data_IF_771305484988
#
_entry.id   IF_771305484988
#
_cell.length_a   1.000
_cell.length_b   1.000
_cell.length_c   1.000
_cell.angle_alpha   90.00
_cell.angle_beta   90.00
_cell.angle_gamma   90.00
#
_symmetry.space_group_name_H-M   'P 1'
#
loop_
_entity.id
_entity.type
_entity.pdbx_description
1 polymer ?
#
# COMPACT_ATOMS: atom_id res chain seq x y z
N UNK A 1 22.63 -30.53 18.83
CA UNK A 1 22.31 -31.99 17.85
C UNK A 1 21.39 -31.40 16.79
N UNK A 2 21.44 -31.80 15.78
CA UNK A 2 20.11 -31.38 14.65
C UNK A 2 20.34 -33.21 14.06
N UNK A 3 18.87 -33.67 14.01
CA UNK A 3 18.50 -34.68 13.34
C UNK A 3 18.03 -34.88 12.15
N UNK A 4 18.59 -35.41 10.76
CA UNK A 4 18.07 -35.55 9.59
C UNK A 4 17.16 -36.24 9.45
N UNK A 5 16.29 -36.42 8.49
CA UNK A 5 15.29 -36.95 8.08
C UNK A 5 15.24 -38.51 7.39
N UNK A 6 16.78 -38.68 7.44
CA UNK A 6 17.33 -40.10 7.51
C UNK A 6 17.45 -40.96 8.97
N UNK A 7 17.53 -40.35 9.60
CA UNK A 7 17.94 -40.48 11.12
C UNK A 7 19.32 -40.04 11.45
N UNK A 8 20.60 -39.59 10.58
CA UNK A 8 21.59 -39.16 10.96
C UNK A 8 21.76 -37.59 11.88
N UNK A 9 22.38 -38.02 12.69
CA UNK A 9 22.68 -37.03 14.03
C UNK A 9 23.95 -36.34 13.82
N UNK A 10 23.60 -34.97 13.64
CA UNK A 10 25.08 -33.70 13.69
C UNK A 10 24.77 -33.22 14.60
N UNK A 11 26.68 -33.71 15.52
CA UNK A 11 26.50 -32.63 17.00
C UNK A 11 27.20 -31.38 15.89
N UNK A 12 27.23 -30.36 16.97
CA UNK A 12 27.77 -28.91 16.37
C UNK A 12 27.73 -27.92 18.09
N UNK A 13 28.94 -27.30 17.82
CA UNK A 13 28.71 -26.84 18.79
C UNK A 13 27.55 -25.20 19.05
N UNK A 14 27.48 -24.73 17.89
CA UNK A 14 26.25 -23.69 17.46
C UNK A 14 25.30 -24.55 16.17
N UNK A 15 23.78 -24.38 16.39
CA UNK A 15 23.19 -24.04 15.23
C UNK A 15 22.64 -22.70 15.09
N UNK A 16 22.56 -22.39 13.62
CA UNK A 16 21.87 -21.40 13.15
C UNK A 16 20.50 -21.76 12.18
N UNK A 17 19.78 -20.91 12.65
CA UNK A 17 18.35 -21.75 12.10
C UNK A 17 17.79 -20.51 10.97
N UNK A 18 18.20 -20.16 9.67
CA UNK A 18 17.97 -19.42 8.72
C UNK A 18 16.86 -19.94 7.61
N UNK A 19 16.05 -20.76 7.51
CA UNK A 19 15.26 -21.31 6.60
C UNK A 19 13.61 -20.23 6.38
N UNK A 20 13.89 -19.12 6.63
CA UNK A 20 13.19 -18.03 5.94
C UNK A 20 11.72 -17.98 6.76
N UNK A 21 10.86 -17.44 6.27
CA UNK A 21 9.68 -17.41 6.92
C UNK A 21 8.24 -18.13 6.30
N UNK A 22 7.37 -17.78 5.87
CA UNK A 22 6.04 -18.58 5.77
C UNK A 22 5.53 -17.88 4.29
N UNK A 23 6.54 -16.91 3.70
CA UNK A 23 5.45 -16.15 2.64
C UNK A 23 6.42 -17.11 1.33
N UNK A 24 5.67 -16.89 0.16
CA UNK A 24 6.23 -17.19 -0.69
C UNK A 24 6.37 -18.78 -1.19
N UNK A 25 5.64 -19.58 -0.55
CA UNK A 25 6.30 -20.87 -0.34
C UNK A 25 7.33 -21.95 -1.23
N UNK A 26 6.81 -21.18 -2.31
CA UNK A 26 7.74 -22.15 -3.73
C UNK A 26 9.05 -21.70 -3.81
N UNK A 27 9.57 -20.36 -3.03
CA UNK A 27 11.26 -20.61 -2.62
C UNK A 27 11.67 -21.11 -1.38
N UNK A 28 11.07 -21.59 -1.01
CA UNK A 28 11.30 -23.08 0.29
C UNK A 28 11.28 -22.32 1.38
N UNK A 29 10.68 -21.23 1.57
CA UNK A 29 9.98 -20.54 2.90
C UNK A 29 8.57 -20.95 3.32
N UNK A 30 8.78 -22.52 4.03
CA UNK A 30 7.50 -23.33 4.57
C UNK A 30 7.01 -22.91 5.56
N UNK A 31 7.94 -22.26 6.62
CA UNK A 31 7.67 -21.90 8.13
C UNK A 31 8.17 -22.77 9.39
N UNK A 32 9.31 -23.94 8.27
CA UNK A 32 9.54 -24.84 9.39
C UNK A 32 10.59 -24.84 10.05
N UNK A 33 10.89 -23.51 10.26
CA UNK A 33 11.53 -23.52 11.26
C UNK A 33 10.84 -22.69 12.86
N UNK A 34 9.65 -22.23 13.04
CA UNK A 34 8.76 -21.97 13.53
C UNK A 34 8.75 -23.35 15.07
N UNK A 35 8.32 -25.05 14.32
CA UNK A 35 8.09 -25.38 15.15
C UNK A 35 9.36 -25.70 15.81
N UNK A 36 10.49 -25.86 15.36
CA UNK A 36 11.46 -26.22 15.98
C UNK A 36 11.80 -24.83 17.07
N UNK A 37 11.73 -23.67 16.81
CA UNK A 37 12.15 -22.30 17.82
C UNK A 37 10.92 -22.24 19.29
N UNK A 38 9.88 -23.44 18.71
CA UNK A 38 8.39 -23.10 19.57
C UNK A 38 9.06 -24.38 20.77
N UNK A 39 9.72 -25.72 19.83
CA UNK A 39 9.77 -26.71 20.52
C UNK A 39 11.20 -26.24 21.49
N UNK A 40 12.26 -25.24 21.23
CA UNK A 40 13.32 -24.57 22.09
C UNK A 40 12.73 -23.78 23.37
N UNK A 41 11.24 -23.92 23.00
CA UNK A 41 10.87 -22.93 24.49
C UNK A 41 10.74 -21.62 23.53
N UNK A 42 11.15 -21.12 22.56
CA UNK A 42 10.62 -19.31 22.04
C UNK A 42 9.25 -19.38 21.87
N UNK A 43 8.54 -18.27 21.93
CA UNK A 43 7.62 -17.64 21.74
C UNK A 43 7.54 -17.33 20.25
N UNK A 44 6.24 -17.84 19.42
CA UNK A 44 6.49 -17.57 17.90
C UNK A 44 5.36 -16.89 17.94
N UNK A 45 5.09 -15.16 17.72
CA UNK A 45 4.19 -14.26 17.63
C UNK A 45 3.07 -14.95 16.25
N UNK A 46 1.92 -14.32 16.32
CA UNK A 46 1.05 -14.78 15.05
C UNK A 46 1.42 -13.96 13.84
N UNK A 47 1.74 -14.75 12.63
CA UNK A 47 1.85 -14.45 11.54
C UNK A 47 0.98 -13.29 10.59
N UNK A 48 1.56 -12.58 10.24
CA UNK A 48 0.64 -12.10 9.03
C UNK A 48 1.23 -11.51 7.78
N UNK A 49 0.87 -11.08 6.64
CA UNK A 49 1.18 -10.65 5.40
C UNK A 49 1.62 -9.46 5.64
N UNK A 50 3.34 -9.05 5.53
CA UNK A 50 3.47 -7.92 5.07
C UNK A 50 4.01 -8.07 3.66
N UNK A 51 4.85 -6.88 3.17
CA UNK A 51 4.95 -6.37 1.74
C UNK A 51 3.92 -7.21 0.44
N UNK A 52 2.71 -7.05 0.83
CA UNK A 52 1.39 -7.40 0.39
C UNK A 52 0.28 -6.72 -0.24
N UNK A 53 -0.05 -6.90 -1.74
CA UNK A 53 -1.30 -6.22 -2.53
C UNK A 53 -2.00 -5.98 -1.16
N UNK A 54 -3.00 -4.67 -1.56
CA UNK A 54 -4.14 -4.37 -0.91
C UNK A 54 -5.33 -4.72 -1.56
N UNK A 55 -6.50 -5.61 -0.59
CA UNK A 55 -7.63 -5.44 -1.26
C UNK A 55 -8.37 -4.08 -1.28
N UNK A 56 -9.43 -3.57 -1.66
CA UNK A 56 -10.57 -2.56 -1.49
C UNK A 56 -12.06 -2.96 -2.74
N UNK A 57 -13.13 -2.91 -2.26
CA UNK A 57 -14.52 -3.47 -2.03
C UNK A 57 -14.89 -1.97 -3.02
N UNK A 58 -14.29 -0.81 -2.94
CA UNK A 58 -14.17 0.34 -3.83
C UNK A 58 -14.74 0.43 -5.34
N UNK A 59 -15.78 1.05 -5.32
CA UNK A 59 -16.99 0.62 -6.88
C UNK A 59 -15.37 1.34 -7.83
N UNK A 60 -15.04 1.87 -7.99
CA UNK A 60 -13.70 2.00 -9.19
C UNK A 60 -12.70 0.73 -9.24
N UNK A 61 -12.79 0.14 -8.22
CA UNK A 61 -11.98 -0.89 -8.14
C UNK A 61 -12.82 -2.60 -8.52
N UNK A 62 -14.07 -2.40 -8.02
CA UNK A 62 -14.98 -3.47 -8.90
C UNK A 62 -15.30 -3.40 -9.86
N UNK A 63 -15.93 -2.14 -10.42
CA UNK A 63 -15.92 -1.96 -12.01
C UNK A 63 -14.73 -1.99 -13.12
N UNK A 64 -13.42 -1.80 -12.20
CA UNK A 64 -12.28 -2.03 -12.95
C UNK A 64 -11.84 -0.36 -13.84
N UNK A 65 -12.37 0.54 -13.57
CA UNK A 65 -11.83 1.72 -13.90
C UNK A 65 -10.54 2.68 -14.50
N UNK A 66 -9.73 2.58 -13.35
CA UNK A 66 -8.57 2.26 -12.99
C UNK A 66 -7.30 0.78 -13.24
N UNK A 67 -8.19 -0.38 -13.69
CA UNK A 67 -7.19 -1.29 -13.51
C UNK A 67 -6.14 -1.16 -14.71
N UNK A 68 -4.88 -1.59 -14.33
CA UNK A 68 -3.58 -1.50 -15.01
C UNK A 68 -3.12 -0.18 -15.28
N UNK A 69 -3.70 0.50 -14.54
CA UNK A 69 -3.34 2.32 -14.28
C UNK A 69 -2.17 2.16 -13.21
N UNK A 70 -0.59 2.42 -13.70
CA UNK A 70 0.08 3.00 -12.82
C UNK A 70 0.34 4.71 -12.72
N UNK A 71 0.51 4.81 -11.15
CA UNK A 71 0.80 6.38 -10.87
C UNK A 71 2.43 6.18 -10.56
N UNK A 72 3.18 7.19 -10.83
CA UNK A 72 4.61 7.45 -10.56
C UNK A 72 4.67 8.46 -9.30
N UNK A 73 5.64 7.67 -8.65
CA UNK A 73 6.49 9.24 -7.59
C UNK A 73 5.49 9.90 -7.02
N UNK A 74 4.04 8.62 -6.01
CA UNK A 74 2.91 9.48 -5.68
C UNK A 74 3.15 9.34 -4.06
N UNK A 75 2.29 9.92 -2.86
CA UNK A 75 2.58 9.77 -1.93
C UNK A 75 1.22 8.90 -1.34
N UNK A 76 1.34 8.08 -0.41
CA UNK A 76 0.10 7.02 -0.37
C UNK A 76 0.43 7.15 1.34
N UNK A 77 -0.60 7.53 2.21
CA UNK A 77 -0.78 7.70 3.41
C UNK A 77 -1.94 6.20 3.98
N UNK A 78 -1.55 5.89 5.12
CA UNK A 78 -2.52 5.03 6.08
C UNK A 78 -3.05 6.12 7.14
N UNK A 79 -4.58 6.50 6.90
CA UNK A 79 -5.18 6.79 7.82
C UNK A 79 -5.67 5.97 9.37
N UNK A 80 -6.10 6.56 10.40
CA UNK A 80 -6.47 5.80 11.47
C UNK A 80 -7.61 6.59 11.96
N UNK A 81 -8.60 5.91 12.56
CA UNK A 81 -10.11 6.17 12.36
C UNK A 81 -10.63 7.52 12.74
N UNK A 82 -9.38 8.32 12.99
CA UNK A 82 -9.70 10.27 13.45
C UNK A 82 -9.32 10.77 12.26
N UNK A 83 -8.73 10.02 11.00
CA UNK A 83 -8.17 10.85 10.02
C UNK A 83 -6.74 11.64 10.01
N UNK A 84 -6.09 10.81 10.85
CA UNK A 84 -4.84 11.12 11.27
C UNK A 84 -3.84 9.61 10.71
N UNK A 85 -2.78 10.67 10.25
CA UNK A 85 -1.62 10.13 9.50
C UNK A 85 -1.05 8.75 10.10
N UNK A 86 -0.61 7.97 9.71
CA UNK A 86 -0.04 6.98 10.57
C UNK A 86 1.21 6.95 9.79
N UNK A 87 1.23 6.77 8.65
CA UNK A 87 2.63 6.75 7.65
C UNK A 87 2.67 7.06 6.27
N UNK A 88 3.41 7.33 5.74
CA UNK A 88 3.03 7.80 4.39
C UNK A 88 4.86 7.04 3.78
N UNK A 89 4.16 6.72 2.27
CA UNK A 89 5.46 5.97 1.44
C UNK A 89 5.10 6.94 0.00
N UNK A 90 6.95 7.65 -0.31
CA UNK A 90 6.19 8.12 -1.54
C UNK A 90 7.48 7.32 -3.08
N UNK A 91 6.39 6.68 -3.49
CA UNK A 91 6.95 5.78 -4.34
C UNK A 91 5.78 5.53 -5.39
N UNK A 92 6.16 4.44 -6.31
CA UNK A 92 5.06 4.02 -7.42
C UNK A 92 3.96 2.90 -7.19
N UNK A 93 3.04 3.25 -7.46
CA UNK A 93 1.64 2.09 -6.85
C UNK A 93 0.96 2.11 -8.63
N UNK A 94 0.23 0.76 -8.44
CA UNK A 94 -0.55 0.35 -9.89
C UNK A 94 -2.62 0.00 -9.03
N UNK A 95 -2.96 0.58 -10.20
CA UNK A 95 -4.36 -0.16 -9.66
C UNK A 95 -4.86 -1.59 -9.90
N UNK A 96 -5.35 -2.52 -8.84
CA UNK A 96 -5.16 -3.39 -9.97
C UNK A 96 -6.90 -4.27 -9.89
N UNK A 97 -7.38 -4.88 -10.39
CA UNK A 97 -8.99 -5.76 -10.46
C UNK A 97 -9.18 -6.11 -8.94
N UNK A 98 -8.10 -6.36 -7.94
CA UNK A 98 -8.86 -6.45 -6.42
C UNK A 98 -8.21 -5.53 -5.69
N UNK A 99 -7.75 -4.27 -6.26
CA UNK A 99 -7.52 -3.38 -5.09
C UNK A 99 -5.95 -2.69 -5.50
N UNK A 100 -5.18 -2.69 -4.70
CA UNK A 100 -4.13 -1.81 -4.99
C UNK A 100 -3.04 -2.69 -4.83
N UNK A 101 -1.26 -2.16 -5.53
CA UNK A 101 -0.01 -3.08 -5.44
C UNK A 101 0.87 -1.62 -5.83
N UNK A 102 2.19 -2.26 -5.93
CA UNK A 102 3.22 -1.31 -6.30
C UNK A 102 4.06 -1.13 -5.00
N UNK A 103 4.92 -0.43 -4.80
CA UNK A 103 5.98 -0.28 -3.96
C UNK A 103 5.84 0.97 -3.01
N UNK A 104 4.87 1.52 -3.37
CA UNK A 104 4.56 2.24 -1.85
C UNK A 104 3.23 1.75 -0.86
N UNK A 105 2.24 0.57 -2.08
CA UNK A 105 1.56 0.00 -1.76
C UNK A 105 1.75 -1.33 -0.17
N UNK A 106 3.02 -1.73 -1.20
CA UNK A 106 3.75 -2.81 -0.21
C UNK A 106 4.18 -2.27 0.99
N UNK A 107 5.18 -1.32 1.20
CA UNK A 107 5.58 -0.59 2.32
C UNK A 107 4.34 -0.20 3.16
N UNK A 108 2.98 0.35 2.92
CA UNK A 108 2.14 0.97 3.78
C UNK A 108 1.67 -0.44 4.13
N UNK A 109 1.32 -1.42 3.85
CA UNK A 109 0.42 -3.11 3.95
C UNK A 109 0.42 -3.46 5.29
N UNK A 110 1.63 -3.27 5.94
CA UNK A 110 2.00 -3.44 7.42
C UNK A 110 0.93 -2.53 8.31
N UNK A 111 1.21 -1.57 7.81
CA UNK A 111 0.59 -0.47 9.06
C UNK A 111 -1.44 -0.67 8.34
N UNK A 112 -1.61 -0.86 7.70
CA UNK A 112 -2.78 -1.76 7.01
C UNK A 112 -3.08 -2.64 8.09
N UNK A 113 -2.56 -3.74 7.90
CA UNK A 113 -2.95 -5.20 8.66
C UNK A 113 -3.01 -4.86 10.39
N UNK A 114 -1.73 -4.27 10.93
CA UNK A 114 -2.02 -3.59 12.24
C UNK A 114 -3.05 -2.90 12.53
N UNK A 115 -3.69 -1.89 11.63
CA UNK A 115 -4.79 -0.96 11.90
C UNK A 115 -6.17 -1.69 11.85
N UNK A 116 -6.29 -2.65 11.04
CA UNK A 116 -7.70 -3.29 10.95
C UNK A 116 -7.61 -4.00 11.92
N UNK A 117 -6.39 -4.60 13.00
CA UNK A 117 -6.60 -5.29 14.08
C UNK A 117 -6.45 -4.70 15.31
N UNK A 118 -5.82 -3.57 15.03
CA UNK A 118 -5.30 -2.57 16.72
C UNK A 118 -7.22 -2.42 16.96
N UNK A 119 -7.87 -1.91 15.80
CA UNK A 119 -9.22 -1.27 16.02
C UNK A 119 -10.28 -1.95 15.39
N UNK A 120 -10.07 -3.08 15.32
CA UNK A 120 -11.18 -3.99 15.03
C UNK A 120 -12.21 -3.31 13.65
N UNK A 121 -11.41 -2.82 13.07
CA UNK A 121 -12.03 -2.11 11.32
C UNK A 121 -12.23 -3.19 10.54
N UNK A 122 -13.41 -2.99 9.80
CA UNK A 122 -13.60 -3.71 8.57
C UNK A 122 -13.02 -3.41 7.32
N UNK A 123 -12.40 -2.27 7.43
CA UNK A 123 -11.37 -1.33 6.07
C UNK A 123 -10.76 -0.03 7.08
N UNK A 124 -10.01 0.24 6.58
CA UNK A 124 -8.87 1.28 6.72
C UNK A 124 -8.75 2.45 5.56
N UNK A 125 -9.07 4.09 5.84
CA UNK A 125 -8.79 4.72 4.56
C UNK A 125 -7.66 5.17 4.38
N UNK A 126 -7.04 5.01 3.20
CA UNK A 126 -6.17 5.44 2.49
C UNK A 126 -6.26 6.77 1.63
N UNK A 127 -4.55 7.65 1.78
CA UNK A 127 -4.85 8.60 1.29
C UNK A 127 -3.38 8.99 0.11
N UNK A 128 -4.28 9.66 -0.92
CA UNK A 128 -3.47 9.68 -2.04
C UNK A 128 -2.98 10.40 -2.53
N UNK A 129 -2.02 10.95 -2.66
CA UNK A 129 -1.62 12.10 -3.55
C UNK A 129 -0.41 12.10 -4.72
N UNK A 130 -1.35 12.39 -5.72
CA UNK A 130 -0.58 12.34 -6.98
C UNK A 130 0.37 13.41 -7.26
N UNK A 131 0.34 14.72 -7.18
CA UNK A 131 1.29 15.89 -7.08
C UNK A 131 2.00 16.10 -5.81
N UNK A 132 3.10 15.19 -4.97
CA UNK A 132 3.54 15.54 -4.02
C UNK A 132 4.27 16.67 -3.76
N UNK A 133 4.78 17.33 -5.16
CA UNK A 133 5.82 18.48 -5.05
C UNK A 133 4.91 19.63 -5.16
N UNK A 134 3.79 19.66 -5.43
CA UNK A 134 2.84 20.87 -5.60
C UNK A 134 1.77 20.78 -4.39
N UNK A 135 1.71 22.21 -3.95
CA UNK A 135 0.40 22.60 -3.32
C UNK A 135 -0.71 22.37 -3.41
N UNK A 136 -1.91 22.38 -2.95
CA UNK A 136 -3.43 22.39 -3.45
C UNK A 136 -3.82 23.78 -4.17
N UNK A 137 -3.27 24.90 -3.69
CA UNK A 137 -3.29 25.96 -4.58
C UNK A 137 -2.03 26.16 -5.76
N UNK A 138 -0.76 25.42 -5.63
CA UNK A 138 -0.48 25.55 -7.07
C UNK A 138 -1.33 24.47 -8.10
N UNK A 139 -1.93 23.35 -7.56
CA UNK A 139 -2.76 22.56 -9.17
C UNK A 139 -3.60 23.56 -9.23
N UNK A 140 -4.18 24.06 -8.01
CA UNK A 140 -5.54 25.29 -8.47
C UNK A 140 -5.45 26.37 -9.54
N UNK A 141 -4.23 27.13 -9.13
CA UNK A 141 -3.71 28.23 -9.90
C UNK A 141 -3.25 27.77 -11.10
N UNK A 142 -2.53 26.62 -11.58
CA UNK A 142 -2.13 25.72 -12.53
C UNK A 142 -3.52 25.21 -13.69
N UNK A 143 -4.87 24.76 -13.01
CA UNK A 143 -5.89 24.58 -13.78
C UNK A 143 -6.55 26.12 -13.97
N UNK A 144 -6.50 26.98 -13.33
CA UNK A 144 -7.22 28.12 -13.29
C UNK A 144 -6.27 29.18 -14.61
N UNK A 145 -5.01 29.13 -14.81
CA UNK A 145 -4.14 29.34 -15.87
C UNK A 145 -4.56 28.96 -17.37
N UNK A 146 -4.53 27.53 -17.24
CA UNK A 146 -4.83 26.47 -18.64
C UNK A 146 -6.57 26.96 -18.64
N UNK A 147 -7.05 27.13 -18.15
CA UNK A 147 -8.41 27.73 -18.44
C UNK A 147 -8.37 29.34 -19.11
N UNK A 148 -7.60 29.96 -18.48
CA UNK A 148 -7.65 31.21 -19.17
C UNK A 148 -6.90 31.58 -20.58
N UNK A 149 -6.06 30.53 -20.53
CA UNK A 149 -4.91 30.55 -22.07
C UNK A 149 -6.00 29.51 -22.74
N UNK A 150 -7.07 28.95 -22.94
CA UNK A 150 -7.74 28.18 -23.49
C UNK A 150 -8.82 27.88 -23.50
N UNK A 151 -9.73 28.84 -23.22
CA UNK A 151 -11.50 29.01 -22.28
C UNK A 151 -12.23 28.26 -23.77
N UNK A 152 -11.86 27.74 -24.91
CA UNK A 152 -12.88 27.84 -25.68
C UNK A 152 -12.54 26.03 -25.82
N UNK A 153 -11.39 25.15 -25.31
CA UNK A 153 -11.12 23.83 -25.21
C UNK A 153 -11.57 22.85 -24.14
N UNK A 154 -11.62 21.68 -24.37
CA UNK A 154 -12.62 20.95 -23.54
C UNK A 154 -11.99 20.44 -22.41
N UNK A 155 -12.44 20.46 -21.15
CA UNK A 155 -12.00 20.31 -20.31
C UNK A 155 -10.98 19.35 -20.56
N UNK A 156 -10.95 18.31 -20.62
CA UNK A 156 -10.32 17.35 -20.58
C UNK A 156 -9.13 17.68 -21.28
N UNK A 157 -8.91 18.10 -22.76
CA UNK A 157 -8.20 18.36 -23.54
C UNK A 157 -7.10 19.81 -22.76
N UNK A 158 -8.13 20.48 -22.06
CA UNK A 158 -6.99 21.76 -21.56
C UNK A 158 -5.89 21.76 -20.57
N UNK A 159 -7.02 20.40 -19.89
CA UNK A 159 -5.97 19.85 -18.55
C UNK A 159 -5.09 19.17 -18.66
N UNK A 160 -5.11 18.13 -19.78
CA UNK A 160 -4.04 17.02 -20.34
C UNK A 160 -2.58 17.43 -19.93
N UNK A 161 -1.87 16.25 -19.97
CA UNK A 161 -1.23 16.42 -18.81
C UNK A 161 -0.32 16.92 -17.82
N UNK A 162 -1.52 17.05 -16.68
CA UNK A 162 -1.45 17.52 -15.41
C UNK A 162 -1.25 15.95 -14.44
N UNK A 163 -1.80 14.90 -15.17
CA UNK A 163 -1.77 13.65 -14.73
C UNK A 163 -2.04 12.59 -15.90
N UNK A 164 -1.75 11.18 -15.54
CA UNK A 164 -2.35 10.46 -16.41
C UNK A 164 -3.45 10.37 -16.83
N UNK A 165 -3.79 10.43 -18.25
CA UNK A 165 -5.25 10.76 -18.94
C UNK A 165 -6.24 10.13 -18.25
N UNK A 166 -6.28 8.46 -18.01
CA UNK A 166 -7.41 8.03 -17.67
C UNK A 166 -7.86 8.18 -16.03
N UNK A 167 -6.57 8.44 -14.91
CA UNK A 167 -6.56 9.58 -13.67
C UNK A 167 -7.76 10.48 -13.98
N UNK A 168 -6.61 11.23 -14.61
CA UNK A 168 -7.62 12.60 -15.16
C UNK A 168 -8.49 12.88 -14.78
N UNK A 169 -9.30 12.21 -15.81
CA UNK A 169 -10.79 12.25 -16.11
C UNK A 169 -11.76 11.39 -14.78
N UNK A 170 -11.01 10.33 -14.56
CA UNK A 170 -11.43 10.18 -13.18
C UNK A 170 -11.66 10.97 -12.03
N UNK A 171 -11.04 11.68 -11.77
CA UNK A 171 -10.89 12.66 -10.98
C UNK A 171 -11.78 14.26 -11.36
N UNK A 172 -11.78 14.19 -12.61
CA UNK A 172 -12.59 15.39 -13.18
C UNK A 172 -14.32 15.02 -12.71
N UNK A 173 -14.33 13.88 -13.43
CA UNK A 173 -15.66 13.16 -13.29
C UNK A 173 -16.03 12.95 -11.03
N UNK A 174 -15.20 13.20 -10.63
CA UNK A 174 -15.36 13.03 -9.14
C UNK A 174 -15.84 14.52 -8.70
N UNK A 175 -15.19 15.76 -9.29
CA UNK A 175 -14.81 16.81 -8.76
C UNK A 175 -16.51 17.75 -9.94
N UNK A 176 -17.71 16.51 -10.55
CA UNK A 176 -18.19 16.91 -11.05
C UNK A 176 -18.07 17.82 -12.68
N UNK A 177 -16.90 17.19 -12.91
CA UNK A 177 -16.28 18.46 -14.19
C UNK A 177 -16.98 17.65 -15.24
N UNK A 178 -17.53 18.20 -16.35
CA UNK A 178 -17.68 17.87 -17.77
C UNK A 178 -16.74 17.65 -18.51
N UNK A 179 -16.48 16.96 -19.19
CA UNK A 179 -15.03 16.45 -19.84
C UNK A 179 -14.73 17.18 -20.74
N UNK A 180 -15.79 17.07 -21.24
CA UNK A 180 -16.45 17.72 -23.07
C UNK A 180 -16.84 19.38 -22.96
N UNK A 181 -17.47 19.74 -21.89
CA UNK A 181 -17.43 21.23 -21.60
C UNK A 181 -16.21 22.20 -21.58
N UNK A 182 -16.57 23.40 -22.56
CA UNK A 182 -15.34 24.08 -22.59
C UNK A 182 -14.82 24.54 -21.32
N UNK A 183 -13.38 24.44 -20.88
CA UNK A 183 -12.79 24.74 -19.49
C UNK A 183 -13.04 26.57 -18.74
N UNK A 184 -13.32 27.17 -20.00
CA UNK A 184 -13.37 28.57 -19.72
C UNK A 184 -14.83 28.76 -19.38
N UNK A 185 -15.92 27.82 -18.85
CA UNK A 185 -16.91 27.68 -18.01
C UNK A 185 -17.56 27.38 -17.23
N UNK A 186 -15.63 26.28 -16.40
CA UNK A 186 -16.21 25.39 -15.62
C UNK A 186 -16.22 26.42 -14.45
N UNK A 187 -16.99 26.15 -13.55
CA UNK A 187 -16.97 26.73 -12.02
C UNK A 187 -15.53 26.53 -11.21
N UNK A 188 -15.03 27.79 -10.16
CA UNK A 188 -13.76 27.79 -9.86
C UNK A 188 -14.16 26.83 -8.61
N UNK A 189 -15.41 26.32 -7.88
CA UNK A 189 -15.31 25.25 -7.27
C UNK A 189 -15.17 23.98 -7.70
N UNK A 190 -15.51 23.09 -8.66
CA UNK A 190 -14.87 22.38 -9.33
C UNK A 190 -13.59 22.00 -10.18
N UNK A 191 -12.97 23.43 -10.32
CA UNK A 191 -11.52 23.12 -10.52
C UNK A 191 -10.92 23.48 -8.68
N UNK A 192 -10.93 23.95 -7.78
CA UNK A 192 -11.17 23.62 -6.48
C UNK A 192 -11.17 22.49 -5.99
N UNK A 193 -12.16 21.77 -6.32
CA UNK A 193 -12.12 19.96 -5.76
C UNK A 193 -11.64 18.99 -6.85
N UNK A 194 -11.27 19.66 -7.96
CA UNK A 194 -10.33 18.72 -8.75
C UNK A 194 -8.74 18.96 -8.11
N UNK A 195 -8.48 20.10 -7.71
CA UNK A 195 -6.95 20.21 -6.92
C UNK A 195 -6.82 19.82 -5.67
N UNK A 196 -7.80 19.30 -4.96
CA UNK A 196 -8.04 18.70 -3.70
C UNK A 196 -8.23 17.02 -4.08
N UNK A 197 -8.67 16.63 -4.50
CA UNK A 197 -8.54 14.92 -5.13
C UNK A 197 -7.12 15.13 -5.97
N UNK A 198 -6.41 15.70 -6.25
CA UNK A 198 -4.96 15.37 -6.36
C UNK A 198 -4.45 15.00 -5.44
N UNK A 199 -4.06 15.84 -4.56
CA UNK A 199 -3.63 16.20 -3.36
C UNK A 199 -4.19 15.27 -2.22
N UNK A 200 -5.80 14.80 -2.37
CA UNK A 200 -6.21 14.09 -1.04
C UNK A 200 -7.16 13.59 -1.49
N UNK A 201 -7.17 12.23 -2.28
CA UNK A 201 -7.96 11.00 -2.80
C UNK A 201 -7.72 10.48 -1.69
N UNK A 202 -9.21 10.23 -0.96
CA UNK A 202 -9.49 9.35 -0.17
C UNK A 202 -10.51 7.75 -0.83
N UNK A 203 -9.78 6.62 -0.41
CA UNK A 203 -10.65 5.99 -0.37
C UNK A 203 -10.36 4.17 0.66
N UNK A 204 -11.22 3.38 0.55
CA UNK A 204 -10.92 2.24 1.63
C UNK A 204 -10.19 1.18 1.08
N UNK A 205 -9.67 0.69 2.13
CA UNK A 205 -9.15 -1.30 1.65
C UNK A 205 -9.29 -1.59 2.79
N UNK A 206 -9.76 -3.00 3.07
CA UNK A 206 -10.15 -3.62 3.48
C UNK A 206 -9.65 -5.27 3.96
N UNK A 207 -8.33 -5.53 3.68
CA UNK A 207 -7.38 -6.41 3.88
C UNK A 207 -6.56 -6.43 2.86
N UNK A 208 -5.75 -7.93 2.44
CA UNK A 208 -4.50 -8.48 2.13
C UNK A 208 -4.75 -9.27 0.92
N UNK A 209 -3.91 -9.53 0.03
CA UNK A 209 -3.72 -11.17 -0.17
C UNK A 209 -3.45 -11.54 0.62
N UNK A 210 -3.26 -13.04 0.84
CA UNK A 210 -3.13 -14.05 1.51
C UNK A 210 -1.47 -14.27 1.70
N UNK A 211 -0.74 -14.65 3.07
CA UNK A 211 0.50 -14.71 2.82
C UNK A 211 1.46 -15.36 2.13
N UNK A 212 1.04 -16.43 1.52
CA UNK A 212 1.55 -16.89 0.25
C UNK A 212 2.27 -15.82 -0.82
N UNK A 213 1.26 -14.59 -0.69
CA UNK A 213 1.61 -14.11 -1.73
C UNK A 213 2.19 -12.83 -1.09
N UNK A 214 2.58 -12.82 0.11
CA UNK A 214 3.37 -11.71 0.66
C UNK A 214 4.83 -11.88 0.18
N UNK A 215 5.73 -10.45 0.24
CA UNK A 215 6.81 -10.60 0.09
C UNK A 215 8.17 -10.98 1.58
N UNK A 216 7.23 -10.74 2.38
CA UNK A 216 8.00 -10.71 3.73
C UNK A 216 7.00 -11.42 4.79
N UNK A 217 7.36 -12.30 5.68
CA UNK A 217 6.41 -12.27 7.29
C UNK A 217 6.36 -11.75 7.91
N UNK A 218 5.39 -10.75 7.95
CA UNK A 218 5.21 -10.09 9.69
C UNK A 218 4.88 -10.89 10.73
N UNK A 219 5.35 -10.68 12.06
CA UNK A 219 5.43 -11.95 13.41
C UNK A 219 6.67 -12.69 13.07
N UNK A 220 6.65 -13.99 14.03
CA UNK A 220 7.88 -15.07 13.81
C UNK A 220 8.07 -14.79 15.00
N UNK A 221 9.64 -15.75 15.89
CA UNK A 221 9.90 -15.45 16.62
C UNK A 221 10.28 -14.39 17.63
N UNK A 222 9.62 -14.40 18.82
CA UNK A 222 10.08 -13.01 19.42
C UNK A 222 11.49 -12.18 19.62
N UNK A 223 11.23 -11.31 19.23
CA UNK A 223 12.59 -10.36 19.36
C UNK A 223 12.97 -10.22 20.37
N UNK A 224 12.07 -10.12 21.59
CA UNK A 224 12.35 -10.41 23.05
C UNK A 224 13.49 -10.96 23.49
N UNK A 225 13.45 -12.05 22.90
CA UNK A 225 14.30 -13.73 23.25
C UNK A 225 15.13 -13.89 22.68
N UNK A 226 16.01 -12.77 21.50
CA UNK A 226 17.15 -12.68 20.65
C UNK A 226 18.01 -11.76 21.01
N UNK A 227 19.13 -11.97 21.33
CA UNK A 227 20.27 -10.65 20.94
C UNK A 227 20.35 -10.47 20.21
N UNK A 228 20.10 -8.74 20.10
CA UNK A 228 20.01 -8.26 19.03
C UNK A 228 21.53 -8.25 18.61
N UNK A 229 22.68 -8.10 18.94
CA UNK A 229 23.61 -8.10 18.51
C UNK A 229 24.90 -9.28 18.01
N UNK A 230 24.16 -10.54 18.61
CA UNK A 230 24.98 -12.25 18.16
C UNK A 230 23.96 -13.22 17.34
N UNK A 231 22.45 -12.34 17.45
CA UNK A 231 21.04 -13.18 17.15
C UNK A 231 20.91 -14.51 18.23
N UNK A 232 22.07 -14.45 19.07
CA UNK A 232 21.93 -15.82 20.01
C UNK A 232 20.27 -15.62 20.42
N UNK A 233 20.11 -16.76 20.89
CA UNK A 233 18.70 -17.33 21.63
C UNK A 233 19.60 -16.77 23.26
N UNK A 234 18.22 -15.76 23.76
CA UNK A 234 18.23 -15.76 25.22
C UNK A 234 17.98 -17.03 26.17
N UNK A 235 17.13 -17.91 26.08
CA UNK A 235 16.43 -18.64 26.09
C UNK A 235 17.03 -20.07 26.59
N UNK A 236 17.94 -20.41 25.89
CA UNK A 236 18.80 -21.43 25.15
C UNK A 236 20.11 -21.28 26.17
#
# INVERSE_FOLDING_TARGET
>A
EAVLSDGERIRAAAIVVAVGGKSVPQTGSTGDGYPWATKAGHTVTELYPTEVPLLSDEKFIKEKTLQGLSLRDISLSVLDPKGKTIITHRMDMIFTHFGISGPAVLRCSQFVVKALKKWDLPEVTMKLDTLPDMSEEEIFQNIQKRAKEEPKKTAKNALKGLLPERYLHFLMERANMDLDHPIGTVAKEKMRSLAQLCKNFRFSVNGTQPLEKAFVTGGGVSVKEIDPKTFGSKIM
#
